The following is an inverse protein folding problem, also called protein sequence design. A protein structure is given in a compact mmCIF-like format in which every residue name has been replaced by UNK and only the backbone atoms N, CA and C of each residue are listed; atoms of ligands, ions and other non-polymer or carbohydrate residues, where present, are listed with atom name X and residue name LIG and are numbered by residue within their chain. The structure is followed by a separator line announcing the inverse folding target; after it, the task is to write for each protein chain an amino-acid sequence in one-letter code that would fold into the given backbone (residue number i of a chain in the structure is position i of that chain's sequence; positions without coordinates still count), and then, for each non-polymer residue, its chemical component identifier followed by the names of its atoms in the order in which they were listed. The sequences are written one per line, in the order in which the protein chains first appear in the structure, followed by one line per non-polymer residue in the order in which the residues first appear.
data_IF_736384600901
#
_entry.id   IF_736384600901
#
_cell.length_a   1.000
_cell.length_b   1.000
_cell.length_c   1.000
_cell.angle_alpha   90.00
_cell.angle_beta   90.00
_cell.angle_gamma   90.00
#
_symmetry.space_group_name_H-M   'P 1'
#
loop_
_entity.id
_entity.type
_entity.pdbx_description
1 polymer ?
#
# COMPACT_ATOMS: atom_id res chain seq x y z
N UNK A 1 -25.93 -19.67 -14.44
CA UNK A 1 -25.08 -18.52 -14.15
C UNK A 1 -23.78 -18.26 -13.50
N UNK A 2 -22.89 -17.97 -14.30
CA UNK A 2 -21.17 -19.00 -13.81
C UNK A 2 -20.27 -17.64 -13.27
N UNK A 3 -19.93 -17.65 -11.85
CA UNK A 3 -19.16 -16.57 -11.54
C UNK A 3 -17.59 -16.31 -11.38
N UNK A 4 -17.56 -15.38 -12.67
CA UNK A 4 -16.14 -15.57 -12.95
C UNK A 4 -15.52 -15.03 -11.84
N UNK A 5 -14.47 -15.58 -11.48
CA UNK A 5 -13.35 -15.19 -10.39
C UNK A 5 -13.18 -13.83 -10.08
N UNK A 6 -13.35 -13.27 -9.47
CA UNK A 6 -13.02 -11.57 -9.60
C UNK A 6 -10.97 -11.53 -9.23
N UNK A 7 -11.01 -11.12 -10.21
CA UNK A 7 -9.16 -11.00 -9.82
C UNK A 7 -8.86 -9.76 -8.75
N UNK A 8 -8.60 -10.72 -7.64
CA UNK A 8 -8.12 -9.82 -6.34
C UNK A 8 -7.05 -8.72 -7.03
N UNK A 9 -7.43 -7.58 -6.64
CA UNK A 9 -6.92 -6.55 -6.79
C UNK A 9 -5.84 -6.48 -5.83
N UNK A 10 -4.27 -6.44 -6.03
CA UNK A 10 -3.21 -5.94 -5.22
C UNK A 10 -3.49 -5.06 -4.12
N UNK A 11 -2.84 -5.41 -2.51
CA UNK A 11 -3.51 -4.90 -1.70
C UNK A 11 -2.44 -3.27 -1.43
N UNK A 12 -3.08 -2.34 -1.98
CA UNK A 12 -2.45 -0.96 -1.49
C UNK A 12 -1.68 -0.98 0.18
N UNK A 13 -0.70 0.32 -0.13
CA UNK A 13 -0.47 1.10 1.34
C UNK A 13 -1.75 1.47 1.94
N UNK A 14 -2.42 1.95 0.94
CA UNK A 14 -3.47 3.15 1.58
C UNK A 14 -4.79 1.81 2.14
N UNK A 15 -4.74 0.74 1.63
CA UNK A 15 -5.41 -0.18 2.15
C UNK A 15 -5.36 -1.24 3.31
N UNK A 16 -4.45 -1.20 3.60
CA UNK A 16 -3.34 -1.35 4.85
C UNK A 16 -3.42 -0.61 6.17
N UNK A 17 -3.65 1.09 5.96
CA UNK A 17 -3.74 2.00 6.52
C UNK A 17 -5.09 2.01 6.96
N UNK A 18 -6.09 2.23 6.46
CA UNK A 18 -7.32 2.18 6.62
C UNK A 18 -7.85 0.62 7.34
N UNK A 19 -6.73 -0.28 7.66
CA UNK A 19 -7.12 -2.09 7.99
C UNK A 19 -6.58 -1.17 9.49
N UNK A 20 -5.69 -0.91 9.34
CA UNK A 20 -5.01 -0.13 11.17
C UNK A 20 -5.59 0.88 11.57
N UNK A 21 -6.18 1.40 10.86
CA UNK A 21 -7.48 2.69 11.52
C UNK A 21 -9.13 1.65 12.10
N UNK A 22 -9.08 0.72 11.24
CA UNK A 22 -10.07 -0.07 11.90
C UNK A 22 -9.50 -0.73 13.15
N UNK A 23 -8.99 -1.47 13.24
CA UNK A 23 -8.03 -2.48 14.42
C UNK A 23 -7.98 -1.06 15.25
N UNK A 24 -7.15 -0.30 15.37
CA UNK A 24 -7.31 0.93 16.20
C UNK A 24 -8.53 0.71 17.25
N UNK A 25 -9.70 1.29 16.33
CA UNK A 25 -11.37 1.55 16.80
C UNK A 25 -11.38 0.23 17.27
N UNK A 26 -11.16 -1.34 16.56
CA UNK A 26 -11.53 -2.30 17.82
C UNK A 26 -10.74 -2.26 19.24
N UNK A 27 -10.15 -2.51 19.27
CA UNK A 27 -8.46 -2.34 20.29
C UNK A 27 -9.40 -1.29 21.59
N UNK A 28 -9.68 -0.06 20.99
CA UNK A 28 -9.97 1.13 21.74
C UNK A 28 -11.37 0.59 22.50
N UNK A 29 -12.43 -0.10 21.57
CA UNK A 29 -13.70 -0.82 21.94
C UNK A 29 -13.80 -1.79 22.82
N UNK A 30 -12.47 -2.50 22.92
CA UNK A 30 -12.18 -4.00 23.39
C UNK A 30 -12.18 -3.88 25.30
N UNK A 31 -12.96 -4.92 25.69
CA UNK A 31 -12.44 -5.19 26.69
C UNK A 31 -10.84 -5.70 26.99
N UNK A 32 -10.12 -6.18 26.06
CA UNK A 32 -8.65 -7.02 26.24
C UNK A 32 -8.22 -6.25 24.36
N UNK A 33 -7.35 -5.03 24.70
CA UNK A 33 -6.78 -4.69 23.35
C UNK A 33 -5.72 -5.49 23.27
N UNK A 34 -5.08 -5.82 24.46
CA UNK A 34 -3.42 -6.89 23.86
C UNK A 34 -3.64 -7.73 22.50
N UNK A 35 -5.24 -8.20 22.66
CA UNK A 35 -5.26 -9.08 21.38
C UNK A 35 -4.94 -8.60 20.03
N UNK A 36 -5.14 -7.36 19.94
CA UNK A 36 -5.02 -6.68 18.76
C UNK A 36 -3.50 -6.26 18.58
N UNK A 37 -2.55 -6.63 19.02
CA UNK A 37 -1.25 -6.39 19.04
C UNK A 37 -0.25 -6.74 18.16
N UNK A 38 -1.01 -8.44 17.68
CA UNK A 38 -0.27 -8.94 17.38
C UNK A 38 -0.28 -8.74 16.06
N UNK A 39 -1.25 -8.19 15.77
CA UNK A 39 -1.90 -8.16 13.95
C UNK A 39 -1.41 -6.96 14.11
N UNK A 40 -1.85 -5.79 15.00
CA UNK A 40 -1.12 -4.63 14.76
C UNK A 40 0.22 -4.33 14.04
N UNK A 41 1.31 -5.10 14.70
CA UNK A 41 2.78 -5.36 14.69
C UNK A 41 2.76 -5.52 13.41
N UNK A 42 1.76 -6.63 12.66
CA UNK A 42 1.94 -7.28 11.17
C UNK A 42 1.61 -6.43 10.69
N UNK A 43 0.15 -5.67 10.36
CA UNK A 43 0.22 -4.34 9.61
C UNK A 43 1.19 -3.46 9.48
N UNK A 44 1.56 -3.34 10.85
CA UNK A 44 2.32 -2.18 10.55
C UNK A 44 4.31 -2.39 9.73
N UNK A 45 4.41 -3.71 9.60
CA UNK A 45 5.23 -3.95 8.72
C UNK A 45 5.17 -4.38 7.38
N UNK A 46 3.77 -4.75 6.84
CA UNK A 46 3.48 -5.06 6.31
C UNK A 46 3.21 -3.31 5.00
N UNK A 47 2.91 -2.29 6.06
CA UNK A 47 2.58 -0.94 5.66
C UNK A 47 3.73 -0.39 5.27
N UNK A 48 4.65 -0.65 5.85
CA UNK A 48 6.52 0.03 5.33
C UNK A 48 6.95 -0.56 4.29
N UNK A 49 7.06 -2.06 4.08
CA UNK A 49 7.33 -2.97 2.63
C UNK A 49 6.35 -2.05 1.36
N UNK A 50 5.14 -1.95 1.73
CA UNK A 50 4.07 -1.51 0.54
C UNK A 50 4.62 -0.03 0.45
N UNK A 51 4.86 0.55 1.09
CA UNK A 51 5.29 2.37 1.00
C UNK A 51 7.00 2.18 0.21
N UNK A 52 7.46 1.40 0.99
CA UNK A 52 8.84 1.28 -0.04
C UNK A 52 8.32 0.38 -1.09
N UNK A 53 7.96 -0.32 -1.62
CA UNK A 53 7.56 -0.89 -2.89
C UNK A 53 7.10 0.42 -3.86
N UNK A 54 5.91 1.38 -3.15
CA UNK A 54 5.20 2.66 -3.81
C UNK A 54 6.35 3.41 -4.16
N UNK A 55 6.94 3.25 -3.48
CA UNK A 55 8.01 4.23 -3.37
C UNK A 55 9.14 4.09 -4.47
N UNK A 56 9.60 3.11 -4.44
CA UNK A 56 10.56 2.51 -5.77
C UNK A 56 9.88 2.59 -7.21
N UNK A 57 8.53 2.16 -6.72
CA UNK A 57 7.58 2.56 -9.00
C UNK A 57 7.74 3.59 -8.90
N UNK A 58 7.42 4.26 -8.02
CA UNK A 58 7.43 5.97 -8.20
C UNK A 58 8.47 6.74 -8.78
N UNK A 59 9.28 6.39 -8.15
CA UNK A 59 11.10 6.59 -8.35
C UNK A 59 11.30 6.05 -9.80
N UNK A 60 11.04 4.85 -10.05
CA UNK A 60 11.49 5.00 -11.67
C UNK A 60 10.48 5.19 -12.47
N UNK A 61 8.81 5.78 -12.46
CA UNK A 61 8.30 6.26 -13.44
C UNK A 61 8.87 7.71 -13.31
N UNK A 62 8.86 8.34 -12.51
CA UNK A 62 9.52 9.35 -12.57
C UNK A 62 11.09 9.69 -13.43
N UNK A 63 12.04 8.55 -12.94
CA UNK A 63 12.99 8.45 -14.09
C UNK A 63 12.82 8.49 -15.16
N UNK A 64 11.83 7.14 -15.78
CA UNK A 64 11.36 7.56 -17.24
C UNK A 64 10.89 8.30 -17.90
N UNK A 65 9.83 8.81 -17.08
CA UNK A 65 9.50 10.46 -17.37
C UNK A 65 10.71 11.47 -17.59
N UNK A 66 11.91 11.51 -17.11
CA UNK A 66 12.58 12.57 -17.30
C UNK A 66 13.52 12.30 -18.28
N UNK A 67 13.56 10.92 -18.59
CA UNK A 67 14.35 10.48 -19.59
C UNK A 67 13.60 11.12 -20.86
N UNK A 68 12.67 10.27 -20.56
CA UNK A 68 11.54 11.61 -22.43
C UNK A 68 11.60 12.11 -22.21
N UNK A 69 11.45 13.64 -21.31
CA UNK A 69 11.36 14.90 -21.57
C UNK A 69 12.54 15.57 -22.01
N UNK A 70 13.79 14.24 -21.85
CA UNK A 70 15.63 15.03 -22.11
C UNK A 70 15.53 14.20 -23.57
N UNK A 71 15.31 13.50 -24.19
CA UNK A 71 15.02 13.66 -25.29
C UNK A 71 14.05 14.01 -26.48
N UNK A 72 13.17 14.63 -26.15
CA UNK A 72 12.16 15.32 -26.63
C UNK A 72 12.62 16.94 -26.83
N UNK A 73 13.78 17.18 -25.89
CA UNK A 73 14.19 18.57 -25.73
C UNK A 73 15.58 18.47 -26.33
N UNK A 74 15.93 16.94 -26.53
CA UNK A 74 17.07 17.09 -27.83
C UNK A 74 16.49 16.95 -29.35
N UNK A 75 15.63 16.78 -29.70
CA UNK A 75 15.18 16.61 -31.22
C UNK A 75 14.76 17.66 -31.77
N UNK A 76 14.10 18.55 -30.92
CA UNK A 76 13.42 20.11 -30.95
C UNK A 76 14.48 20.98 -31.36
#
# INVERSE_FOLDING_TARGET
MSRRPRQKQPVTAADVERALDKLAWVMSRSRNPGLGAPLWKRLESELERLREEEAIVAAAQARLKRSKDRTAALSA
#
